data_IF_191722388887
#
_entry.id   IF_191722388887
#
_cell.length_a   1.000
_cell.length_b   1.000
_cell.length_c   1.000
_cell.angle_alpha   90.00
_cell.angle_beta   90.00
_cell.angle_gamma   90.00
#
_symmetry.space_group_name_H-M   'P 1'
#
loop_
_entity.id
_entity.type
_entity.pdbx_description
1 polymer ?
#
# COMPACT_ATOMS: atom_id res chain seq x y z
N UNK A 1 -39.05 -35.11 -10.48
CA UNK A 1 -37.88 -34.01 -10.84
C UNK A 1 -38.51 -33.14 -10.92
N UNK A 2 -37.91 -31.76 -9.95
CA UNK A 2 -39.03 -30.74 -10.06
C UNK A 2 -38.46 -29.50 -10.76
N UNK A 3 -39.36 -29.09 -11.16
CA UNK A 3 -39.45 -27.96 -12.08
C UNK A 3 -38.30 -26.86 -11.38
N UNK A 4 -38.21 -26.67 -10.46
CA UNK A 4 -36.80 -25.58 -10.03
C UNK A 4 -35.61 -26.20 -10.69
N UNK A 5 -34.84 -27.45 -11.16
CA UNK A 5 -33.90 -27.89 -11.18
C UNK A 5 -33.68 -27.84 -12.64
N UNK A 6 -34.89 -27.76 -13.26
CA UNK A 6 -35.07 -27.12 -14.81
C UNK A 6 -34.14 -25.94 -15.39
N UNK A 7 -35.04 -24.75 -14.86
CA UNK A 7 -34.54 -23.43 -14.85
C UNK A 7 -33.20 -22.87 -14.48
N UNK A 8 -32.83 -23.50 -13.61
CA UNK A 8 -31.14 -23.77 -13.17
C UNK A 8 -30.27 -24.10 -14.19
N UNK A 9 -30.67 -25.06 -14.55
CA UNK A 9 -29.72 -25.86 -15.95
C UNK A 9 -29.76 -25.25 -17.24
N UNK A 10 -30.55 -24.62 -17.75
CA UNK A 10 -31.24 -23.46 -18.51
C UNK A 10 -30.58 -22.26 -18.25
N UNK A 11 -30.00 -21.56 -17.20
CA UNK A 11 -29.45 -20.34 -17.09
C UNK A 11 -27.68 -20.78 -17.44
N UNK A 12 -27.42 -21.81 -16.67
CA UNK A 12 -25.96 -22.57 -16.70
C UNK A 12 -25.44 -22.82 -18.17
N UNK A 13 -26.13 -23.14 -19.42
CA UNK A 13 -26.03 -23.02 -20.08
C UNK A 13 -25.81 -21.92 -21.36
N UNK A 14 -26.30 -21.08 -21.36
CA UNK A 14 -26.48 -19.47 -21.73
C UNK A 14 -25.33 -18.88 -21.31
N UNK A 15 -24.27 -19.05 -20.55
CA UNK A 15 -23.32 -18.21 -20.30
C UNK A 15 -21.70 -19.07 -20.81
N UNK A 16 -22.23 -20.17 -20.97
CA UNK A 16 -20.68 -20.85 -21.39
C UNK A 16 -20.89 -20.80 -22.55
N UNK A 17 -21.62 -20.17 -23.84
CA UNK A 17 -21.80 -20.23 -25.16
C UNK A 17 -21.98 -18.63 -26.26
N UNK A 18 -21.20 -17.79 -25.45
CA UNK A 18 -21.22 -16.52 -25.77
C UNK A 18 -19.47 -15.65 -25.76
N UNK A 19 -18.80 -15.92 -26.83
CA UNK A 19 -18.23 -15.44 -27.52
C UNK A 19 -16.77 -15.78 -28.14
N UNK A 20 -17.42 -16.71 -29.06
CA UNK A 20 -16.21 -17.18 -30.26
C UNK A 20 -16.64 -16.70 -31.55
N UNK A 21 -16.24 -15.25 -32.27
CA UNK A 21 -16.29 -14.80 -33.28
C UNK A 21 -14.97 -14.23 -33.97
N UNK A 22 -14.22 -14.85 -34.72
CA UNK A 22 -12.73 -14.87 -35.27
C UNK A 22 -12.89 -13.09 -36.22
N UNK A 23 -12.02 -12.02 -35.48
CA UNK A 23 -10.99 -10.90 -36.81
C UNK A 23 -9.94 -11.16 -36.13
N UNK A 24 -9.12 -12.06 -37.04
CA UNK A 24 -7.59 -11.66 -36.92
C UNK A 24 -6.94 -10.31 -36.97
N UNK A 25 -6.46 -9.43 -36.17
CA UNK A 25 -6.20 -8.75 -36.58
C UNK A 25 -4.22 -9.13 -36.78
N UNK A 26 -3.83 -8.18 -37.56
CA UNK A 26 -2.17 -8.97 -38.43
C UNK A 26 -1.50 -9.05 -37.10
N UNK A 27 -0.37 -9.79 -37.18
CA UNK A 27 0.56 -10.24 -36.07
C UNK A 27 1.56 -9.45 -35.99
N UNK A 28 1.57 -8.64 -35.11
CA UNK A 28 3.12 -7.63 -34.68
C UNK A 28 3.88 -8.74 -34.89
N UNK A 29 5.07 -9.00 -35.54
CA UNK A 29 6.25 -9.42 -35.37
C UNK A 29 6.95 -8.55 -33.96
N UNK A 30 6.94 -9.92 -33.75
CA UNK A 30 7.81 -10.29 -31.59
C UNK A 30 9.22 -9.73 -31.94
N UNK A 31 9.24 -8.46 -31.99
CA UNK A 31 10.66 -8.15 -31.10
C UNK A 31 11.34 -9.02 -29.93
N UNK A 32 11.75 -9.70 -29.75
CA UNK A 32 12.27 -10.69 -28.67
C UNK A 32 12.56 -9.30 -27.91
N UNK A 33 11.49 -9.18 -26.89
CA UNK A 33 11.94 -8.80 -25.05
C UNK A 33 13.28 -9.13 -24.77
N UNK A 34 14.38 -8.93 -25.29
CA UNK A 34 15.59 -8.64 -24.36
C UNK A 34 14.84 -8.95 -22.87
N UNK A 35 15.75 -9.67 -22.11
CA UNK A 35 15.54 -10.13 -20.90
C UNK A 35 16.03 -8.92 -20.12
N UNK A 36 15.57 -8.00 -19.58
CA UNK A 36 15.77 -6.91 -19.01
C UNK A 36 16.03 -7.31 -17.14
N UNK A 37 17.22 -7.97 -17.16
CA UNK A 37 18.03 -8.30 -15.64
C UNK A 37 18.34 -6.39 -15.70
N UNK A 38 17.58 -5.55 -15.31
CA UNK A 38 17.91 -4.41 -14.39
C UNK A 38 17.09 -4.55 -13.54
N UNK A 39 18.34 -4.62 -12.58
CA UNK A 39 18.91 -3.70 -11.12
C UNK A 39 17.99 -4.34 -10.04
N UNK A 40 17.68 -5.40 -9.73
CA UNK A 40 17.13 -5.69 -8.11
C UNK A 40 18.05 -4.94 -7.35
N UNK A 41 19.27 -4.87 -7.68
CA UNK A 41 19.84 -3.38 -6.61
C UNK A 41 19.67 -2.45 -6.41
N UNK A 42 19.14 -1.54 -7.50
CA UNK A 42 19.07 -0.46 -8.00
C UNK A 42 17.71 0.06 -6.99
N UNK A 43 16.62 -1.14 -7.30
CA UNK A 43 15.14 -1.11 -6.91
C UNK A 43 15.24 -0.59 -5.36
N UNK A 44 16.23 -2.13 -4.98
CA UNK A 44 16.49 -1.68 -3.05
C UNK A 44 16.86 -0.68 -2.74
N UNK A 45 18.14 -0.08 -3.42
CA UNK A 45 18.86 1.32 -2.80
C UNK A 45 17.47 2.74 -3.14
N UNK A 46 16.82 2.27 -4.11
CA UNK A 46 16.07 3.55 -4.53
C UNK A 46 14.51 3.55 -3.10
N UNK A 47 14.08 2.55 -2.74
CA UNK A 47 13.30 2.17 -1.80
C UNK A 47 13.85 2.45 -0.30
N UNK A 48 15.29 2.41 0.13
CA UNK A 48 15.23 2.92 1.09
C UNK A 48 15.64 4.36 1.25
N UNK A 49 15.81 5.14 -0.01
CA UNK A 49 15.96 6.57 0.07
C UNK A 49 14.53 6.61 0.40
N UNK A 50 13.67 5.89 -0.87
CA UNK A 50 12.32 6.75 -0.61
C UNK A 50 11.63 7.30 0.61
N UNK A 51 11.95 5.90 1.78
CA UNK A 51 11.22 6.03 2.79
C UNK A 51 11.40 6.30 3.95
N UNK A 52 13.47 6.73 4.02
CA UNK A 52 14.23 7.94 4.76
C UNK A 52 13.52 9.02 4.79
N UNK A 53 12.72 9.14 3.05
CA UNK A 53 12.45 10.96 2.95
C UNK A 53 11.13 10.83 3.54
N UNK A 54 10.42 10.10 3.11
CA UNK A 54 9.25 9.92 4.45
C UNK A 54 8.63 10.17 5.47
N UNK A 55 9.95 9.10 5.98
CA UNK A 55 9.73 9.51 7.92
C UNK A 55 10.02 11.01 8.28
N UNK A 56 11.09 11.50 7.22
CA UNK A 56 11.55 12.87 7.85
C UNK A 56 10.34 13.90 7.61
N UNK A 57 9.74 13.86 6.08
CA UNK A 57 8.37 13.98 5.62
C UNK A 57 7.34 14.41 6.56
N UNK A 58 6.78 13.75 7.17
CA UNK A 58 5.86 13.14 8.62
C UNK A 58 5.98 13.75 10.11
N UNK A 59 8.00 13.88 9.99
CA UNK A 59 7.91 14.99 11.15
C UNK A 59 8.29 16.60 10.62
N UNK A 60 8.19 17.03 9.57
CA UNK A 60 8.05 18.42 9.02
C UNK A 60 6.77 18.39 9.53
N UNK A 61 5.43 17.80 9.07
CA UNK A 61 4.43 17.88 9.21
C UNK A 61 3.94 17.64 10.63
N UNK A 62 4.31 16.79 11.53
CA UNK A 62 4.18 17.18 12.79
C UNK A 62 4.58 18.27 13.87
N UNK A 63 5.60 19.21 12.90
CA UNK A 63 6.00 20.04 13.68
C UNK A 63 4.84 21.69 13.22
N UNK A 64 4.34 21.03 12.02
CA UNK A 64 3.04 22.03 11.51
C UNK A 64 1.88 21.88 13.14
N UNK A 65 1.58 21.01 13.11
CA UNK A 65 0.57 20.04 14.04
C UNK A 65 1.08 20.41 15.29
N UNK A 66 2.45 20.91 15.69
CA UNK A 66 2.79 21.56 17.11
C UNK A 66 2.33 22.66 17.35
N UNK A 67 2.09 23.77 16.28
CA UNK A 67 2.12 24.70 16.67
C UNK A 67 0.27 24.97 16.36
N UNK A 68 -0.38 24.25 15.52
CA UNK A 68 -2.00 24.30 14.90
C UNK A 68 -2.67 23.81 15.78
N UNK A 69 -2.35 22.22 15.91
CA UNK A 69 -3.26 21.53 17.08
C UNK A 69 -2.17 20.45 18.10
N UNK A 70 -1.98 20.92 19.30
CA UNK A 70 -1.21 20.54 19.90
C UNK A 70 -1.61 19.22 20.84
N UNK A 71 -2.77 18.81 21.10
CA UNK A 71 -3.09 17.63 20.95
C UNK A 71 -3.04 16.69 19.99
N UNK A 72 -3.85 16.53 18.66
CA UNK A 72 -2.80 16.31 17.81
C UNK A 72 -1.90 15.49 17.84
N UNK A 73 -0.82 16.80 17.54
CA UNK A 73 0.49 16.86 18.10
C UNK A 73 0.94 15.67 18.58
N UNK A 74 0.81 15.64 19.69
CA UNK A 74 1.00 14.75 20.92
C UNK A 74 0.29 13.39 20.60
N UNK A 75 -0.80 12.96 20.05
CA UNK A 75 -1.37 11.89 19.84
C UNK A 75 -0.77 11.29 18.70
N UNK A 76 -0.30 11.66 17.74
CA UNK A 76 0.87 11.22 16.37
C UNK A 76 2.12 11.31 16.58
N UNK A 77 2.65 11.82 17.15
CA UNK A 77 3.90 11.87 17.61
C UNK A 77 3.92 10.26 18.58
N UNK A 78 3.38 10.41 19.79
CA UNK A 78 3.09 9.62 20.34
C UNK A 78 2.97 7.63 19.34
N UNK A 79 2.02 8.10 18.61
CA UNK A 79 1.77 6.81 17.68
C UNK A 79 3.28 6.55 16.60
N UNK A 80 4.10 7.77 16.05
CA UNK A 80 4.78 7.55 15.31
C UNK A 80 6.23 6.59 16.18
N UNK A 81 6.24 7.22 17.72
CA UNK A 81 7.83 6.46 18.50
C UNK A 81 6.93 5.12 18.55
N UNK A 82 5.93 4.99 19.10
CA UNK A 82 5.24 3.45 19.04
C UNK A 82 5.87 2.58 17.91
N UNK A 83 5.19 3.17 16.89
CA UNK A 83 5.30 1.95 15.42
C UNK A 83 7.06 1.68 15.25
N UNK A 84 7.57 3.31 15.48
CA UNK A 84 9.09 2.82 15.22
C UNK A 84 9.61 1.82 16.40
N UNK A 85 9.40 2.16 17.34
CA UNK A 85 9.72 1.08 18.44
C UNK A 85 9.33 -0.15 18.04
N UNK A 86 8.55 -0.42 17.81
CA UNK A 86 7.89 -1.93 17.43
C UNK A 86 8.08 -2.36 16.73
N UNK A 87 8.72 -2.00 15.04
CA UNK A 87 9.69 -1.73 14.39
C UNK A 87 10.82 -2.47 14.41
N UNK A 88 11.73 -1.68 14.97
CA UNK A 88 12.88 -1.85 16.11
C UNK A 88 13.10 -3.21 17.05
N UNK A 89 11.56 -3.38 17.25
CA UNK A 89 12.01 -5.25 18.24
C UNK A 89 11.69 -6.02 16.26
N UNK A 90 10.76 -5.97 16.42
CA UNK A 90 10.81 -6.16 14.82
C UNK A 90 12.03 -6.92 14.31
N UNK A 91 12.55 -5.96 13.70
CA UNK A 91 14.22 -6.31 12.79
C UNK A 91 14.98 -6.65 13.69
N UNK A 92 15.08 -6.67 15.05
CA UNK A 92 16.14 -7.89 15.65
C UNK A 92 15.65 -9.13 15.96
N UNK A 93 14.34 -9.42 15.69
CA UNK A 93 13.77 -11.28 15.28
C UNK A 93 13.41 -11.37 13.84
N UNK A 94 13.84 -10.51 12.85
CA UNK A 94 13.45 -10.26 12.00
C UNK A 94 13.79 -12.34 11.28
N UNK A 95 15.45 -12.01 11.54
CA UNK A 95 15.74 -13.21 10.85
C UNK A 95 15.73 -14.71 11.75
N UNK A 96 14.94 -14.68 12.80
CA UNK A 96 14.66 -16.06 13.49
C UNK A 96 13.23 -16.18 13.26
N UNK A 97 12.69 -15.90 12.46
CA UNK A 97 10.88 -16.20 11.44
C UNK A 97 11.18 -16.76 10.94
N UNK A 98 10.10 -17.61 10.42
CA UNK A 98 9.95 -17.96 9.03
C UNK A 98 9.86 -17.03 8.14
N UNK A 99 9.74 -17.53 6.39
CA UNK A 99 9.83 -16.12 5.66
C UNK A 99 8.20 -15.93 5.49
N UNK A 100 7.49 -16.70 5.58
CA UNK A 100 5.61 -16.28 5.22
C UNK A 100 5.73 -15.38 6.63
N UNK A 101 5.98 -15.55 7.78
CA UNK A 101 5.62 -14.40 9.25
C UNK A 101 6.99 -13.17 8.49
N UNK A 102 7.59 -13.25 8.15
CA UNK A 102 8.71 -12.04 8.15
C UNK A 102 7.61 -11.48 6.81
N UNK A 103 7.55 -11.78 5.68
CA UNK A 103 6.43 -11.14 4.68
C UNK A 103 5.13 -10.54 5.40
N UNK A 104 4.34 -11.21 5.98
CA UNK A 104 3.69 -10.46 6.65
C UNK A 104 3.69 -9.61 7.74
N UNK A 105 5.09 -9.40 8.42
CA UNK A 105 4.81 -8.42 9.03
C UNK A 105 5.88 -7.03 8.38
N UNK A 106 6.67 -7.45 7.73
CA UNK A 106 7.13 -6.35 6.28
C UNK A 106 6.03 -5.80 5.93
N UNK A 107 4.99 -6.42 5.33
CA UNK A 107 3.87 -5.93 4.95
C UNK A 107 3.00 -4.51 5.92
N UNK A 108 2.60 -5.78 7.07
CA UNK A 108 2.23 -5.10 7.91
C UNK A 108 2.64 -3.51 8.67
N UNK A 109 4.08 -3.34 8.95
CA UNK A 109 4.79 -2.04 8.98
C UNK A 109 4.91 -1.44 7.90
N UNK A 110 4.83 -1.85 7.04
CA UNK A 110 4.46 -0.89 5.77
C UNK A 110 3.24 -0.33 5.76
N UNK A 111 2.16 -1.16 6.09
CA UNK A 111 0.73 -0.45 5.42
C UNK A 111 0.83 -0.07 7.08
N UNK A 112 1.11 0.27 8.37
CA UNK A 112 0.99 1.27 9.48
C UNK A 112 1.87 2.75 9.15
N UNK A 113 2.72 2.11 8.92
CA UNK A 113 3.32 3.62 8.48
C UNK A 113 2.67 4.57 7.38
N UNK A 114 2.36 4.08 6.36
CA UNK A 114 1.74 4.67 5.11
C UNK A 114 0.61 5.06 5.83
N UNK A 115 -0.33 3.98 6.98
CA UNK A 115 -1.48 4.92 6.88
C UNK A 115 -1.22 5.73 8.02
N UNK A 116 -0.63 5.94 8.94
CA UNK A 116 0.08 6.80 9.59
C UNK A 116 0.23 8.18 9.33
N UNK A 117 1.16 8.29 8.62
CA UNK A 117 1.30 8.91 7.40
C UNK A 117 0.51 9.82 6.55
N UNK A 118 -0.57 9.09 5.59
CA UNK A 118 -1.86 9.58 5.54
C UNK A 118 -2.70 10.70 6.15
N UNK A 119 -2.67 9.72 7.69
CA UNK A 119 -3.69 10.43 8.63
C UNK A 119 -3.05 11.73 9.57
N UNK A 120 -1.09 11.60 8.98
CA UNK A 120 -0.81 13.11 9.92
C UNK A 120 -1.02 14.13 8.94
N UNK A 121 -1.02 14.08 7.55
CA UNK A 121 -1.28 14.83 6.30
C UNK A 121 -2.41 15.18 6.39
N UNK A 122 -3.84 14.84 6.77
CA UNK A 122 -5.24 14.85 6.73
C UNK A 122 -5.42 15.70 7.92
N UNK A 123 -4.65 15.66 9.16
CA UNK A 123 -4.89 16.15 9.79
C UNK A 123 -4.11 17.71 9.86
N UNK A 124 -2.79 17.71 9.11
CA UNK A 124 -2.24 19.01 8.72
C UNK A 124 -3.13 20.09 8.08
N UNK A 125 -3.83 18.72 7.21
CA UNK A 125 -4.42 19.88 6.33
C UNK A 125 -6.28 20.55 6.77
N UNK A 126 -6.44 19.71 7.39
CA UNK A 126 -7.30 20.12 8.50
C UNK A 126 -7.23 21.26 9.30
N UNK A 127 -6.13 21.17 10.40
CA UNK A 127 -5.96 22.19 11.02
C UNK A 127 -5.44 23.67 10.54
N UNK A 128 -5.14 23.38 9.18
CA UNK A 128 -4.76 24.47 8.12
C UNK A 128 -6.03 25.04 7.70
N UNK A 129 -6.91 23.93 7.37
CA UNK A 129 -8.37 25.00 7.13
C UNK A 129 -9.09 25.57 7.70
N UNK A 130 -8.74 25.07 9.26
CA UNK A 130 -9.76 25.87 10.10
C UNK A 130 -9.19 27.46 10.47
N UNK A 131 -7.38 27.39 10.34
CA UNK A 131 -7.00 28.61 10.56
C UNK A 131 -7.13 29.93 9.38
N UNK A 132 -7.76 29.57 8.48
CA UNK A 132 -7.97 29.83 7.10
C UNK A 132 -9.32 30.79 7.57
N UNK A 133 -10.36 30.33 8.07
CA UNK A 133 -11.62 30.96 8.85
C UNK A 133 -11.69 31.63 9.92
N UNK A 134 -10.49 31.83 10.12
CA UNK A 134 -10.05 33.17 11.35
C UNK A 134 -9.55 34.47 10.78
#
# INVERSE_FOLDING_TARGET
MSSKTFVVFIFFLIFVAGCSTNKHPPVPVLIPLKPVQENVETVSQNTKRAMSDEIERVRAQLRVLQNTDKEKYQKFNNMLVKLSSDKNLFIKVRDNITDDNRNALDSLYSFREKTLFYRVNWAVMDALSLQSED
#
